data_IF_864983456666
#
_entry.id   IF_864983456666
#
_cell.length_a   1.000
_cell.length_b   1.000
_cell.length_c   1.000
_cell.angle_alpha   90.00
_cell.angle_beta   90.00
_cell.angle_gamma   90.00
#
_symmetry.space_group_name_H-M   'P 1'
#
loop_
_entity.id
_entity.type
_entity.pdbx_description
1 polymer ?
#
# COMPACT_ATOMS: atom_id res chain seq x y z
N UNK A 1 -13.92 3.83 -5.80
CA UNK A 1 -13.14 4.56 -5.02
C UNK A 1 -12.29 6.06 -5.70
N UNK A 2 -13.41 6.57 -5.92
CA UNK A 2 -12.04 7.87 -6.82
C UNK A 2 -10.97 8.03 -6.23
N UNK A 3 -9.15 8.31 -6.77
CA UNK A 3 -8.19 8.56 -6.34
C UNK A 3 -8.28 10.17 -5.82
N UNK A 4 -8.09 10.30 -4.42
CA UNK A 4 -8.18 11.60 -4.07
C UNK A 4 -6.38 12.56 -4.19
N UNK A 5 -6.56 13.39 -4.01
CA UNK A 5 -5.03 13.97 -4.53
C UNK A 5 -4.35 14.03 -3.07
N UNK A 6 -3.23 13.44 -3.09
CA UNK A 6 -1.95 13.19 -2.07
C UNK A 6 -1.18 14.59 -1.90
N UNK A 7 -0.57 15.05 -1.07
CA UNK A 7 0.13 15.74 -0.49
C UNK A 7 1.35 15.35 0.34
N UNK A 8 2.47 15.82 0.08
CA UNK A 8 3.70 15.11 0.70
C UNK A 8 4.38 16.48 1.63
N UNK A 9 4.40 15.94 2.71
CA UNK A 9 4.33 16.80 4.07
C UNK A 9 5.47 16.61 4.95
N UNK A 10 6.43 15.72 4.73
CA UNK A 10 7.08 15.38 5.93
C UNK A 10 8.56 15.82 5.23
N UNK A 11 9.19 17.26 5.91
CA UNK A 11 10.78 18.15 5.93
C UNK A 11 11.50 16.70 6.24
N UNK A 12 12.36 16.76 5.33
CA UNK A 12 14.00 15.69 5.30
C UNK A 12 14.71 16.81 6.36
N UNK A 13 15.32 16.48 7.51
CA UNK A 13 15.91 17.36 8.16
C UNK A 13 17.59 18.00 6.93
N UNK A 14 17.69 19.12 7.01
CA UNK A 14 18.73 19.69 6.60
C UNK A 14 17.95 20.24 5.19
N UNK A 15 16.69 20.06 5.10
CA UNK A 15 16.05 20.87 3.68
C UNK A 15 14.81 21.84 3.95
N UNK A 16 14.98 22.80 2.90
CA UNK A 16 13.65 23.88 3.23
C UNK A 16 12.57 22.99 2.21
N UNK A 17 11.74 22.50 2.25
CA UNK A 17 10.69 22.23 1.69
C UNK A 17 9.68 23.17 1.61
N UNK A 18 9.04 24.51 1.24
CA UNK A 18 8.23 25.07 1.17
C UNK A 18 7.08 25.20 0.78
N UNK A 19 6.39 24.16 -0.20
CA UNK A 19 5.80 23.98 -0.97
C UNK A 19 4.56 22.95 -1.01
N UNK A 20 3.52 22.82 -1.29
CA UNK A 20 2.98 21.94 -1.50
C UNK A 20 2.96 21.01 -3.22
N UNK A 21 3.75 20.08 -3.43
CA UNK A 21 3.58 19.70 -4.57
C UNK A 21 2.37 18.62 -4.45
N UNK A 22 1.94 19.17 -5.96
CA UNK A 22 0.64 17.80 -6.45
C UNK A 22 1.44 16.84 -7.03
N UNK A 23 1.09 15.76 -6.72
CA UNK A 23 1.21 13.92 -7.46
C UNK A 23 0.30 13.50 -7.12
N UNK A 24 0.45 12.54 -8.34
CA UNK A 24 -1.06 11.32 -8.54
C UNK A 24 0.08 10.13 -8.02
N UNK A 25 -0.52 9.58 -6.97
CA UNK A 25 0.43 7.99 -6.61
C UNK A 25 -1.16 6.85 -6.91
N UNK A 26 -0.92 6.32 -7.58
CA UNK A 26 -1.33 5.00 -8.30
C UNK A 26 -0.58 3.84 -7.41
N UNK A 27 -1.38 2.88 -6.72
CA UNK A 27 -0.65 1.74 -6.20
C UNK A 27 -1.19 0.37 -6.59
N UNK A 28 -0.89 -0.47 -7.28
CA UNK A 28 -0.55 -1.92 -8.59
C UNK A 28 -0.48 -2.50 -7.40
N UNK A 29 -1.26 -3.98 -7.32
CA UNK A 29 -1.11 -4.53 -6.51
C UNK A 29 -1.68 -5.98 -6.39
N UNK A 30 -0.77 -7.49 -6.72
CA UNK A 30 -1.45 -8.90 -6.94
C UNK A 30 -0.59 -9.30 -5.65
N UNK A 31 -1.88 -9.78 -5.38
CA UNK A 31 -1.87 -10.90 -3.91
C UNK A 31 -2.16 -12.16 -4.31
N UNK A 32 -0.84 -13.25 -3.89
CA UNK A 32 -1.25 -15.00 -3.93
C UNK A 32 -0.95 -14.92 -1.97
N UNK A 33 -2.53 -15.43 -2.00
CA UNK A 33 -3.12 -15.97 -0.52
C UNK A 33 -3.27 -17.48 -0.29
N UNK A 34 -2.74 -18.40 -0.10
CA UNK A 34 -2.60 -19.78 0.04
C UNK A 34 -3.30 -19.75 1.47
N UNK A 35 -4.42 -20.01 1.77
CA UNK A 35 -5.69 -20.52 2.69
C UNK A 35 -5.43 -21.72 2.77
N UNK A 36 -5.53 -22.28 4.63
CA UNK A 36 -5.60 -23.29 4.79
C UNK A 36 -7.10 -22.78 5.89
N UNK A 37 -8.25 -24.10 5.95
CA UNK A 37 -9.34 -23.74 6.78
C UNK A 37 -9.41 -25.06 7.79
N UNK A 38 -9.65 -24.44 9.30
CA UNK A 38 -10.14 -25.89 10.18
C UNK A 38 -11.74 -25.41 10.81
N UNK A 39 -12.45 -26.10 10.20
CA UNK A 39 -13.63 -26.05 10.80
C UNK A 39 -13.87 -24.22 10.69
N UNK A 40 -14.13 -23.38 11.47
CA UNK A 40 -14.74 -21.96 11.18
C UNK A 40 -13.38 -21.54 10.97
N UNK A 41 -11.93 -21.25 11.60
CA UNK A 41 -11.33 -20.53 11.21
C UNK A 41 -10.35 -20.86 9.90
N UNK A 42 -9.82 -19.66 9.71
CA UNK A 42 -9.13 -19.46 8.71
C UNK A 42 -7.77 -19.17 8.50
N UNK A 43 -6.57 -20.08 8.10
CA UNK A 43 -5.25 -19.20 8.00
C UNK A 43 -4.82 -18.94 6.96
N UNK A 44 -4.22 -18.06 6.18
CA UNK A 44 -3.37 -17.68 5.01
C UNK A 44 -2.05 -17.14 5.79
N UNK A 45 -0.83 -17.72 4.75
CA UNK A 45 0.05 -17.06 4.39
C UNK A 45 -0.54 -16.08 3.06
N UNK A 46 0.17 -14.35 3.20
CA UNK A 46 -0.04 -13.67 2.03
C UNK A 46 1.47 -13.02 1.66
N UNK A 47 1.47 -13.12 0.18
CA UNK A 47 2.68 -12.64 -0.63
C UNK A 47 2.07 -11.28 -1.56
N UNK A 48 2.16 -10.44 -1.53
CA UNK A 48 1.98 -9.50 -2.51
C UNK A 48 2.92 -9.07 -3.23
N UNK A 49 3.27 -8.51 -4.62
CA UNK A 49 4.06 -7.93 -5.79
C UNK A 49 3.14 -6.83 -5.77
N UNK A 50 3.79 -5.71 -5.71
CA UNK A 50 2.76 -4.74 -6.22
C UNK A 50 4.04 -3.68 -6.91
N UNK A 51 3.25 -2.52 -7.39
CA UNK A 51 3.96 -1.17 -8.09
C UNK A 51 3.29 0.13 -8.02
N UNK A 52 4.09 0.81 -7.41
CA UNK A 52 3.65 2.31 -7.09
C UNK A 52 4.10 3.19 -8.47
N UNK A 53 2.77 3.59 -8.63
CA UNK A 53 3.52 4.76 -10.04
C UNK A 53 3.14 6.06 -9.52
N UNK A 54 4.26 7.06 -9.35
CA UNK A 54 4.05 8.12 -9.24
C UNK A 54 3.74 9.06 -10.57
N UNK A 55 3.09 9.80 -10.57
CA UNK A 55 2.87 10.88 -11.67
C UNK A 55 2.90 12.69 -10.78
N UNK A 56 3.98 13.18 -11.52
CA UNK A 56 4.04 14.60 -11.59
C UNK A 56 3.84 14.87 -12.84
N UNK A 57 3.29 16.50 -12.84
CA UNK A 57 3.21 17.25 -14.39
C UNK A 57 4.23 17.22 -15.10
N UNK A 58 6.00 16.75 -14.67
CA UNK A 58 7.17 16.43 -15.37
C UNK A 58 7.99 15.09 -15.57
N UNK A 59 7.31 14.63 -14.23
CA UNK A 59 7.93 12.92 -14.61
C UNK A 59 7.33 11.94 -14.01
N UNK A 60 7.62 10.73 -14.75
CA UNK A 60 6.94 9.47 -14.35
C UNK A 60 7.69 8.47 -13.59
N UNK A 61 7.59 7.97 -12.32
CA UNK A 61 8.80 7.15 -12.02
C UNK A 61 7.30 5.96 -11.49
N UNK A 62 8.28 4.97 -11.44
CA UNK A 62 7.91 3.18 -10.81
C UNK A 62 8.44 2.64 -9.80
N UNK A 63 8.02 2.28 -9.18
CA UNK A 63 8.61 1.66 -8.14
C UNK A 63 7.98 0.44 -7.04
N UNK A 64 9.15 -0.83 -7.94
CA UNK A 64 8.44 -1.95 -7.40
C UNK A 64 8.62 -2.49 -5.97
N UNK A 65 7.77 -3.15 -5.04
CA UNK A 65 7.51 -3.64 -3.84
C UNK A 65 7.11 -4.87 -3.96
N UNK A 66 7.77 -5.40 -2.36
CA UNK A 66 6.88 -7.08 -2.10
C UNK A 66 6.57 -6.71 -0.78
N UNK A 67 5.76 -7.71 -0.30
CA UNK A 67 5.71 -7.30 0.67
C UNK A 67 4.58 -9.18 1.50
N UNK A 68 4.83 -9.62 2.43
CA UNK A 68 4.78 -10.89 3.05
C UNK A 68 3.81 -11.23 4.51
N UNK A 69 3.08 -11.57 4.82
CA UNK A 69 2.89 -11.82 6.03
C UNK A 69 1.33 -12.72 6.16
N UNK A 70 0.93 -12.85 7.69
CA UNK A 70 -0.20 -13.90 7.83
C UNK A 70 -1.20 -12.95 7.67
N UNK A 71 -2.44 -13.93 7.39
CA UNK A 71 -4.19 -13.70 7.30
C UNK A 71 -4.25 -14.97 8.40
N UNK A 72 -4.92 -14.14 9.25
CA UNK A 72 -6.26 -15.00 10.02
C UNK A 72 -7.86 -14.33 9.80
N UNK A 73 -8.56 -15.40 9.90
CA UNK A 73 -9.68 -15.17 9.26
C UNK A 73 -10.80 -16.01 10.02
N UNK A 74 -11.84 -16.06 10.20
CA UNK A 74 -12.68 -16.50 10.68
C UNK A 74 -14.37 -16.75 9.55
N UNK A 75 -14.83 -17.80 9.78
CA UNK A 75 -16.02 -17.86 8.30
C UNK A 75 -16.70 -18.47 8.94
N UNK A 76 -17.96 -18.10 8.95
CA UNK A 76 -19.41 -18.73 9.80
C UNK A 76 -20.79 -19.29 8.49
N UNK A 77 -20.58 -20.29 8.35
CA UNK A 77 -21.71 -20.55 6.65
C UNK A 77 -22.95 -20.23 7.68
N UNK A 78 -23.70 -19.52 6.76
CA UNK A 78 -25.18 -19.35 7.12
C UNK A 78 -25.97 -19.45 5.74
N UNK A 79 -27.73 -20.54 5.40
CA UNK A 79 -27.85 -20.74 4.30
C UNK A 79 -27.64 -21.68 3.45
N UNK A 80 -26.38 -22.67 4.26
CA UNK A 80 -25.94 -23.90 3.28
C UNK A 80 -25.38 -23.39 2.12
N UNK A 81 -25.20 -22.46 1.35
CA UNK A 81 -24.90 -21.88 0.08
C UNK A 81 -23.84 -20.64 0.23
N UNK A 82 -24.05 -20.15 2.00
CA UNK A 82 -23.62 -18.33 1.57
C UNK A 82 -22.51 -18.73 3.07
N UNK A 83 -21.61 -17.82 3.32
CA UNK A 83 -20.88 -17.75 4.18
C UNK A 83 -20.34 -16.26 4.07
N UNK A 84 -20.11 -15.73 5.62
CA UNK A 84 -19.77 -14.73 5.66
C UNK A 84 -18.28 -15.12 6.55
N UNK A 85 -17.38 -14.08 5.94
CA UNK A 85 -16.15 -14.36 6.26
C UNK A 85 -15.54 -12.98 6.81
N UNK A 86 -14.56 -12.63 7.93
CA UNK A 86 -14.05 -11.85 8.17
C UNK A 86 -12.35 -12.10 8.40
N UNK A 87 -11.39 -11.08 8.23
CA UNK A 87 -10.37 -11.34 8.79
C UNK A 87 -9.41 -10.07 8.76
N UNK A 88 -7.84 -10.40 9.47
CA UNK A 88 -6.98 -9.88 10.27
C UNK A 88 -5.90 -10.01 9.11
N UNK A 89 -5.22 -9.21 8.92
CA UNK A 89 -3.91 -9.14 8.31
C UNK A 89 -2.86 -8.41 8.61
N UNK A 90 -1.80 -9.04 8.64
CA UNK A 90 -0.40 -7.91 8.60
C UNK A 90 0.71 -8.11 7.40
N UNK A 91 0.88 -7.07 6.78
CA UNK A 91 2.15 -7.55 5.82
C UNK A 91 3.08 -6.43 6.14
N UNK A 92 4.49 -7.47 6.12
CA UNK A 92 5.64 -6.49 6.03
C UNK A 92 6.34 -6.30 4.87
N UNK A 93 6.74 -5.47 4.19
CA UNK A 93 7.70 -5.32 3.20
C UNK A 93 9.01 -4.79 3.56
N UNK A 94 9.87 -6.02 3.10
CA UNK A 94 11.23 -5.99 3.51
C UNK A 94 11.35 -5.19 2.44
N UNK A 95 11.27 -4.74 1.05
CA UNK A 95 11.92 -3.42 0.38
C UNK A 95 10.50 -2.59 -0.16
N UNK A 96 10.49 -1.73 1.18
CA UNK A 96 9.44 -0.31 1.14
C UNK A 96 9.76 0.00 0.08
N UNK A 97 9.08 0.43 -1.14
CA UNK A 97 9.02 1.33 -2.08
C UNK A 97 9.17 2.79 -1.15
N UNK A 98 10.01 3.64 -1.70
CA UNK A 98 9.91 5.32 -1.45
C UNK A 98 10.36 5.86 -2.77
N UNK A 99 9.89 7.17 -2.74
CA UNK A 99 9.59 7.96 -3.73
C UNK A 99 10.15 9.46 -2.93
N UNK A 100 11.19 9.63 -4.04
CA UNK A 100 12.09 11.35 -3.82
C UNK A 100 11.72 11.83 -4.62
N UNK A 101 11.21 13.12 -3.69
CA UNK A 101 10.99 14.44 -4.59
C UNK A 101 12.17 15.56 -4.41
N UNK A 102 12.77 15.35 -5.95
CA UNK A 102 13.85 15.96 -5.74
C UNK A 102 13.78 17.21 -6.90
N UNK A 103 12.87 18.40 -6.40
CA UNK A 103 12.48 19.52 -7.14
C UNK A 103 13.77 20.21 -7.26
N UNK A 104 13.85 21.09 -8.47
CA UNK A 104 14.38 22.31 -8.30
C UNK A 104 14.15 23.61 -7.93
N UNK A 105 14.66 24.42 -6.89
CA UNK A 105 14.60 25.50 -6.03
C UNK A 105 14.39 26.30 -7.62
N UNK A 106 13.72 27.15 -8.11
CA UNK A 106 13.61 28.43 -9.20
C UNK A 106 14.44 29.64 -8.62
N UNK A 107 14.07 29.84 -7.40
CA UNK A 107 14.64 30.81 -6.94
C UNK A 107 15.79 31.07 -6.59
N UNK A 108 16.47 29.67 -6.09
CA UNK A 108 17.70 28.98 -5.78
C UNK A 108 18.50 27.65 -6.19
N UNK A 109 18.64 28.33 -7.85
CA UNK A 109 19.65 27.16 -8.49
C UNK A 109 20.65 25.98 -7.56
N UNK A 110 20.96 26.93 -6.43
CA UNK A 110 22.02 26.25 -6.25
C UNK A 110 21.65 25.52 -4.91
N UNK A 111 20.54 25.79 -4.17
CA UNK A 111 20.02 25.75 -2.66
C UNK A 111 20.10 23.99 -3.00
N UNK A 112 20.14 23.06 -1.81
CA UNK A 112 20.20 21.99 -1.51
C UNK A 112 18.87 21.20 -1.60
N UNK A 113 18.35 20.61 -2.71
CA UNK A 113 17.27 20.27 -2.99
C UNK A 113 16.23 20.05 -2.04
N UNK A 114 15.01 20.50 -2.29
CA UNK A 114 14.12 20.04 -1.39
C UNK A 114 13.56 18.86 -1.34
N UNK A 115 14.37 17.96 -0.59
CA UNK A 115 13.76 16.44 -0.25
C UNK A 115 12.62 15.96 0.19
N UNK A 116 11.38 15.93 -0.33
CA UNK A 116 9.98 15.60 0.05
C UNK A 116 10.29 13.72 0.09
N UNK A 117 10.03 13.14 1.07
CA UNK A 117 10.20 11.45 0.80
C UNK A 117 8.50 11.25 1.41
N UNK A 118 8.12 10.16 0.02
CA UNK A 118 7.40 9.28 0.71
C UNK A 118 7.60 7.81 1.01
N UNK A 119 7.40 7.28 1.97
CA UNK A 119 7.92 5.99 1.91
C UNK A 119 6.58 5.04 2.63
N UNK A 120 6.67 3.89 1.95
CA UNK A 120 5.70 3.04 1.93
C UNK A 120 5.81 2.51 3.87
N UNK A 121 5.41 2.20 4.59
CA UNK A 121 5.21 1.60 5.98
C UNK A 121 5.91 0.17 6.02
N UNK A 122 6.73 -0.12 6.79
CA UNK A 122 7.59 -1.79 6.65
C UNK A 122 6.73 -2.79 7.19
N UNK A 123 5.34 -2.19 8.14
CA UNK A 123 4.50 -3.03 8.34
C UNK A 123 2.96 -2.49 8.32
N UNK A 124 2.53 -2.98 7.65
CA UNK A 124 0.36 -2.61 7.44
C UNK A 124 -0.10 -3.75 7.83
N UNK A 125 -1.32 -3.10 8.37
CA UNK A 125 -2.81 -3.76 9.03
C UNK A 125 -3.33 -3.59 7.98
N UNK A 126 -4.27 -4.83 7.51
CA UNK A 126 -5.59 -4.78 7.03
C UNK A 126 -7.05 -5.71 7.69
N UNK A 127 -7.91 -5.02 7.64
CA UNK A 127 -9.16 -5.45 7.95
C UNK A 127 -10.27 -5.82 6.78
N UNK A 128 -11.42 -6.89 6.81
CA UNK A 128 -11.94 -7.09 6.13
C UNK A 128 -13.26 -7.88 6.52
N UNK A 129 -14.29 -7.79 5.65
CA UNK A 129 -15.23 -8.77 5.94
C UNK A 129 -15.89 -8.93 4.57
N UNK A 130 -16.32 -10.11 3.90
CA UNK A 130 -17.38 -10.30 3.00
C UNK A 130 -18.28 -11.15 3.33
N UNK A 131 -18.68 -11.46 2.00
CA UNK A 131 -19.76 -13.10 1.41
C UNK A 131 -19.11 -13.63 0.82
N UNK A 132 -19.04 -15.07 0.91
CA UNK A 132 -18.92 -16.06 0.05
C UNK A 132 -19.66 -17.50 -0.18
N UNK A 133 -19.90 -17.26 -1.69
CA UNK A 133 -21.08 -18.42 -2.21
C UNK A 133 -19.95 -19.74 -1.70
N UNK A 134 -20.48 -20.73 -1.40
CA UNK A 134 -20.06 -22.08 -1.39
C UNK A 134 -20.66 -22.31 -2.69
N UNK A 135 -19.89 -22.86 -3.10
CA UNK A 135 -20.47 -24.21 -5.04
C UNK A 135 -20.22 -25.69 -4.35
N UNK A 136 -20.96 -26.03 -3.71
CA UNK A 136 -21.27 -27.38 -3.39
C UNK A 136 -21.20 -28.09 -4.89
#
# INVERSE_FOLDING_TARGET
MVPSRAYARESVPGTTSHFPVEFDLSELGLLIVPCGRYKYFVGCGVAQLGGLIMQTPVTLETNVFYSFGPRVGFEVPFAERFAVFGFAEVLFSPSPAGIKFTEPNPDKPDSPLANTQWAQPTASGFFGAGVSVKFR
#
